data_IF_806110636974
#
_entry.id   IF_806110636974
#
_cell.length_a   1.000
_cell.length_b   1.000
_cell.length_c   1.000
_cell.angle_alpha   90.00
_cell.angle_beta   90.00
_cell.angle_gamma   90.00
#
_symmetry.space_group_name_H-M   'P 1'
#
loop_
_entity.id
_entity.type
_entity.pdbx_description
1 polymer ?
#
# COMPACT_ATOMS: atom_id res chain seq x y z
N UNK A 1 36.16 -2.36 -2.62
CA UNK A 1 34.92 -3.22 -2.28
C UNK A 1 34.15 -2.09 -2.18
N UNK A 2 33.68 -1.98 -3.20
CA UNK A 2 32.23 -1.00 -3.05
C UNK A 2 30.71 -1.86 -2.71
N UNK A 3 30.90 -1.94 -1.36
CA UNK A 3 29.96 -2.72 -0.67
C UNK A 3 28.21 -2.71 -0.51
N UNK A 4 27.98 -1.75 -1.07
CA UNK A 4 26.59 -0.55 -1.73
C UNK A 4 26.70 -0.68 -3.47
N UNK A 5 25.93 -1.55 -3.76
CA UNK A 5 25.55 -1.15 -5.47
C UNK A 5 24.61 0.11 -5.33
N UNK A 6 24.74 0.61 -6.43
CA UNK A 6 23.71 2.00 -6.35
C UNK A 6 22.75 1.53 -6.75
N UNK A 7 21.81 2.24 -6.00
CA UNK A 7 20.35 1.59 -5.84
C UNK A 7 19.17 1.33 -7.07
N UNK A 8 20.21 2.17 -7.99
CA UNK A 8 19.58 2.11 -9.31
C UNK A 8 19.88 0.93 -9.99
N UNK A 9 20.96 0.28 -9.27
CA UNK A 9 21.78 -1.00 -10.23
C UNK A 9 21.01 -2.17 -10.05
N UNK A 10 20.14 -2.37 -8.57
CA UNK A 10 19.77 -2.74 -7.61
C UNK A 10 17.92 -2.86 -8.21
N UNK A 11 17.36 -1.54 -8.62
CA UNK A 11 16.08 -1.15 -9.49
C UNK A 11 16.02 -2.01 -10.89
N UNK A 12 17.12 -1.65 -11.61
CA UNK A 12 17.33 -2.72 -13.08
C UNK A 12 16.91 -3.79 -12.69
N UNK A 13 17.73 -4.54 -11.70
CA UNK A 13 18.05 -6.06 -11.81
C UNK A 13 16.34 -6.47 -11.22
N UNK A 14 15.95 -5.61 -10.68
CA UNK A 14 14.54 -6.36 -9.88
C UNK A 14 13.58 -5.69 -11.48
N UNK A 15 13.81 -5.17 -12.60
CA UNK A 15 12.78 -4.74 -13.36
C UNK A 15 12.82 -5.98 -14.53
N UNK A 16 13.95 -6.83 -14.91
CA UNK A 16 14.63 -7.78 -15.51
C UNK A 16 14.18 -8.69 -15.00
N UNK A 17 13.54 -9.26 -13.63
CA UNK A 17 13.39 -10.43 -12.73
C UNK A 17 11.47 -10.03 -12.86
N UNK A 18 11.25 -9.15 -13.60
CA UNK A 18 9.84 -8.81 -13.50
C UNK A 18 8.93 -8.61 -12.62
N UNK A 19 9.72 -6.95 -12.01
CA UNK A 19 9.09 -6.55 -10.45
C UNK A 19 7.76 -6.47 -10.90
N UNK A 20 6.79 -7.14 -10.26
CA UNK A 20 4.79 -7.27 -10.32
C UNK A 20 4.56 -6.26 -9.78
N UNK A 21 4.88 -5.29 -8.45
CA UNK A 21 4.51 -3.41 -8.53
C UNK A 21 4.87 -2.43 -9.87
N UNK A 22 6.09 -2.65 -10.17
CA UNK A 22 6.44 -1.87 -11.49
C UNK A 22 5.03 -2.14 -12.27
N UNK A 23 4.83 -3.57 -12.85
CA UNK A 23 3.78 -3.81 -13.90
C UNK A 23 2.66 -3.04 -13.08
N UNK A 24 1.98 -3.13 -11.86
CA UNK A 24 0.67 -2.89 -10.91
C UNK A 24 1.32 -0.95 -11.59
N UNK A 25 2.11 -0.33 -10.96
CA UNK A 25 2.00 0.78 -11.68
C UNK A 25 1.74 1.36 -12.88
N UNK A 26 2.55 0.61 -13.74
CA UNK A 26 2.56 0.91 -14.99
C UNK A 26 0.67 0.46 -15.85
N UNK A 27 -0.13 -0.41 -14.89
CA UNK A 27 -1.51 -0.56 -15.15
C UNK A 27 -2.66 0.17 -15.01
N UNK A 28 -2.43 0.99 -13.50
CA UNK A 28 -3.35 1.66 -13.42
C UNK A 28 -3.20 3.50 -13.79
N UNK A 29 -3.63 4.16 -13.89
CA UNK A 29 -3.40 5.35 -14.37
C UNK A 29 -4.12 6.18 -12.43
N UNK A 30 -3.07 6.62 -12.18
CA UNK A 30 -3.37 7.00 -10.73
C UNK A 30 -3.37 8.81 -10.85
N UNK A 31 -3.77 9.17 -11.91
CA UNK A 31 -4.05 10.99 -11.88
C UNK A 31 -5.70 10.49 -11.82
N UNK A 32 -6.16 9.75 -12.32
CA UNK A 32 -7.96 9.36 -12.20
C UNK A 32 -8.34 9.50 -10.58
N UNK A 33 -7.68 8.85 -9.73
CA UNK A 33 -7.41 8.93 -8.20
C UNK A 33 -7.35 10.70 -7.54
N UNK A 34 -6.68 11.23 -8.19
CA UNK A 34 -6.01 12.50 -7.38
C UNK A 34 -7.45 13.68 -7.29
N UNK A 35 -8.36 13.79 -7.85
CA UNK A 35 -9.34 14.53 -7.72
C UNK A 35 -9.90 14.00 -6.50
N UNK A 36 -10.86 12.42 -6.35
CA UNK A 36 -10.85 12.28 -5.16
C UNK A 36 -10.63 11.92 -3.75
N UNK A 37 -8.96 12.12 -3.99
CA UNK A 37 -8.18 11.78 -2.91
C UNK A 37 -7.99 12.89 -2.20
N UNK A 38 -8.19 14.05 -3.11
CA UNK A 38 -7.93 15.72 -2.87
C UNK A 38 -9.10 15.71 -1.99
N UNK A 39 -10.29 14.90 -2.62
CA UNK A 39 -11.63 15.74 -2.06
C UNK A 39 -11.79 15.25 -0.69
N UNK A 40 -11.30 14.17 -0.38
CA UNK A 40 -11.40 13.33 1.21
C UNK A 40 -10.54 13.95 1.89
N UNK A 41 -8.93 14.40 1.22
CA UNK A 41 -7.98 15.02 2.19
C UNK A 41 -8.01 16.35 2.22
N UNK A 42 -8.40 16.93 1.58
CA UNK A 42 -8.18 18.39 1.51
C UNK A 42 -9.13 19.06 2.90
N UNK A 43 -8.23 19.49 3.74
CA UNK A 43 -9.06 20.09 4.63
C UNK A 43 -9.30 21.37 3.93
N UNK A 44 -11.29 21.75 4.79
CA UNK A 44 -10.89 22.88 4.14
C UNK A 44 -10.56 24.17 5.17
N UNK A 45 -10.19 23.72 6.81
CA UNK A 45 -9.98 24.89 7.54
C UNK A 45 -8.45 24.54 7.57
N UNK A 46 -7.48 23.70 7.40
CA UNK A 46 -6.24 23.98 7.41
C UNK A 46 -5.53 24.91 6.58
N UNK A 47 -5.20 26.24 7.19
CA UNK A 47 -4.38 27.14 6.32
C UNK A 47 -2.91 26.50 5.90
N UNK A 48 -2.82 26.47 4.42
CA UNK A 48 -0.88 26.04 3.95
C UNK A 48 -0.41 27.15 4.48
N UNK A 49 -0.30 28.15 5.19
CA UNK A 49 0.41 29.17 5.70
C UNK A 49 1.09 28.55 7.26
N UNK A 50 0.28 27.93 8.15
CA UNK A 50 0.73 27.66 9.37
C UNK A 50 1.19 26.16 8.74
N UNK A 51 3.25 26.73 9.06
CA UNK A 51 3.88 25.76 9.04
C UNK A 51 3.98 24.61 9.66
N UNK A 52 4.72 23.34 8.87
CA UNK A 52 4.86 22.10 9.01
C UNK A 52 5.61 21.23 8.42
N UNK A 53 5.93 20.08 8.00
CA UNK A 53 6.57 19.22 7.27
C UNK A 53 5.85 19.27 6.37
N UNK A 54 6.34 19.10 4.66
CA UNK A 54 5.61 19.16 3.93
C UNK A 54 4.17 17.88 3.59
N UNK A 55 3.24 18.77 3.47
CA UNK A 55 2.13 17.42 3.11
C UNK A 55 2.75 16.44 2.30
N UNK A 56 2.56 15.13 3.07
CA UNK A 56 2.70 13.77 2.20
C UNK A 56 2.08 13.63 0.76
N UNK A 57 2.17 13.90 -0.40
CA UNK A 57 1.74 13.67 -1.53
C UNK A 57 -0.16 12.35 -1.18
N UNK A 58 -1.31 12.70 -1.89
CA UNK A 58 -2.46 12.22 -1.96
C UNK A 58 -1.69 10.19 -1.98
N UNK A 59 -1.52 10.10 -3.12
CA UNK A 59 -0.71 9.48 -4.27
C UNK A 59 -0.15 8.77 -3.67
N UNK A 60 0.83 8.88 -2.85
CA UNK A 60 1.86 8.74 -1.87
C UNK A 60 1.59 7.67 -1.12
N UNK A 61 0.73 8.72 -0.20
CA UNK A 61 -0.20 7.56 1.10
C UNK A 61 -1.15 6.67 0.44
N UNK A 62 -1.73 7.18 -0.84
CA UNK A 62 -3.22 5.84 -1.55
C UNK A 62 -2.23 4.71 -1.29
N UNK A 63 -0.81 4.88 -2.17
CA UNK A 63 -0.24 3.55 -2.99
C UNK A 63 0.60 2.77 -1.62
N UNK A 64 0.67 3.36 -0.58
CA UNK A 64 1.18 3.00 0.37
C UNK A 64 -0.32 2.47 1.32
N UNK A 65 -1.27 2.58 1.07
CA UNK A 65 -2.70 1.77 1.94
C UNK A 65 -2.84 0.66 1.30
N UNK A 66 -2.57 1.15 -0.07
CA UNK A 66 -2.56 -0.19 -1.30
C UNK A 66 -1.94 -1.24 -1.35
N UNK A 67 -0.63 -0.99 -0.77
CA UNK A 67 -0.03 -1.77 -0.45
C UNK A 67 0.08 -2.58 0.59
N UNK A 68 -0.27 -2.05 1.72
CA UNK A 68 -0.38 -2.31 3.56
C UNK A 68 -1.82 -3.55 2.72
N UNK A 69 -2.92 -3.66 2.08
CA UNK A 69 -3.94 -4.07 1.89
C UNK A 69 -3.49 -4.85 1.27
N UNK A 70 -2.82 -5.30 0.15
CA UNK A 70 -2.22 -6.08 -1.17
C UNK A 70 -1.35 -7.22 -0.27
N UNK A 71 -0.70 -7.32 0.87
CA UNK A 71 0.02 -7.68 1.65
C UNK A 71 -0.28 -8.14 3.32
N UNK A 72 -1.45 -7.48 3.80
CA UNK A 72 -2.36 -7.78 4.58
C UNK A 72 -1.56 -7.67 5.93
N UNK A 73 -0.59 -6.14 5.86
CA UNK A 73 0.30 -5.59 6.99
C UNK A 73 -0.32 -4.70 7.65
N UNK A 74 0.08 -4.85 9.10
CA UNK A 74 0.04 -3.37 10.26
C UNK A 74 0.65 -2.24 9.75
N UNK A 75 0.05 -1.06 10.67
CA UNK A 75 0.75 0.19 10.35
C UNK A 75 2.02 -0.19 10.42
N UNK A 76 2.82 -0.72 11.89
CA UNK A 76 3.67 -0.61 12.22
C UNK A 76 4.81 -1.64 10.69
N UNK A 77 4.44 -2.73 11.20
CA UNK A 77 4.91 -3.63 9.20
C UNK A 77 4.73 -2.85 7.94
N UNK A 78 4.07 -2.18 7.86
CA UNK A 78 4.41 -0.92 6.68
C UNK A 78 5.27 -0.39 7.09
N UNK A 79 5.46 0.34 7.74
CA UNK A 79 6.63 1.61 7.81
C UNK A 79 7.74 0.94 7.93
N UNK A 80 7.95 -0.52 8.57
CA UNK A 80 9.08 -1.33 7.97
C UNK A 80 9.30 -1.66 7.20
N UNK A 81 8.76 -2.02 6.30
CA UNK A 81 8.25 -2.85 4.72
C UNK A 81 8.84 -1.42 3.61
N UNK A 82 8.97 -0.66 4.45
CA UNK A 82 9.04 0.67 3.30
C UNK A 82 10.45 1.44 3.67
N UNK A 83 10.88 1.19 4.76
CA UNK A 83 12.24 1.30 4.84
C UNK A 83 13.18 0.30 4.60
N UNK A 84 13.08 -0.85 4.41
CA UNK A 84 14.03 -2.19 4.55
C UNK A 84 14.05 -2.31 2.89
N UNK A 85 12.59 -2.12 1.88
CA UNK A 85 12.53 -2.74 0.74
C UNK A 85 12.28 -1.15 -0.65
N UNK A 86 13.23 -1.11 -1.07
CA UNK A 86 13.56 -0.29 -2.46
C UNK A 86 12.53 -0.25 -3.26
N UNK A 87 11.99 -1.40 -3.70
CA UNK A 87 10.78 -1.73 -4.82
C UNK A 87 9.53 -1.27 -3.80
N UNK A 88 9.16 -1.10 -2.69
CA UNK A 88 8.34 -0.76 -2.17
C UNK A 88 8.33 0.96 -2.17
N UNK A 89 9.42 1.44 -1.80
CA UNK A 89 9.73 2.88 -2.20
C UNK A 89 9.60 3.39 -3.51
N UNK A 90 9.96 2.72 -4.73
CA UNK A 90 9.98 2.92 -5.95
C UNK A 90 8.64 3.03 -6.28
N UNK A 91 7.64 1.52 -6.14
CA UNK A 91 6.28 1.78 -6.06
C UNK A 91 5.44 3.00 -5.72
N UNK A 92 5.71 3.53 -4.26
CA UNK A 92 5.11 4.77 -3.66
C UNK A 92 5.39 5.78 -3.54
N UNK A 93 6.82 6.15 -4.69
CA UNK A 93 7.01 7.08 -5.13
C UNK A 93 8.29 8.41 -3.72
N UNK A 94 8.70 6.86 -2.85
CA UNK A 94 9.05 8.19 -1.70
C UNK A 94 10.28 7.96 -0.92
N UNK A 95 11.04 8.61 -0.87
CA UNK A 95 12.33 8.30 -0.83
C UNK A 95 12.57 7.91 0.71
N UNK A 96 13.69 7.92 1.11
CA UNK A 96 14.40 7.51 2.20
C UNK A 96 14.01 8.40 3.67
N UNK A 97 13.63 9.86 3.28
CA UNK A 97 13.40 11.06 4.00
C UNK A 97 12.04 11.33 4.57
N UNK A 98 11.13 10.53 3.45
CA UNK A 98 9.73 10.94 3.44
C UNK A 98 8.95 9.69 3.98
N UNK A 99 9.57 8.72 4.00
CA UNK A 99 8.52 7.26 4.20
C UNK A 99 7.94 8.12 5.34
N UNK A 100 6.30 6.99 5.13
CA UNK A 100 5.17 7.54 6.46
C UNK A 100 5.57 7.13 7.35
N UNK A 101 5.25 7.59 8.77
CA UNK A 101 5.40 6.27 9.87
C UNK A 101 4.00 6.11 10.09
N UNK A 102 3.91 4.92 11.16
CA UNK A 102 3.32 3.88 11.13
C UNK A 102 1.79 4.72 11.43
N UNK A 103 2.09 5.31 12.67
CA UNK A 103 0.78 6.78 13.19
C UNK A 103 0.06 7.81 11.97
N UNK A 104 1.28 8.27 11.03
CA UNK A 104 1.07 8.78 9.56
C UNK A 104 -0.27 7.77 8.54
N UNK A 105 0.51 6.79 8.73
CA UNK A 105 -0.54 5.36 7.59
C UNK A 105 -1.71 5.17 8.50
N UNK A 106 -1.65 5.65 9.47
CA UNK A 106 -2.85 4.85 10.68
C UNK A 106 -4.07 6.27 10.81
N UNK A 107 -3.46 7.24 10.46
CA UNK A 107 -4.27 8.90 10.42
C UNK A 107 -5.25 8.74 9.16
N UNK A 108 -4.25 8.63 8.02
CA UNK A 108 -4.54 8.49 6.74
C UNK A 108 -6.04 7.43 6.23
N UNK A 109 -5.46 6.18 7.18
CA UNK A 109 -6.11 5.07 6.72
C UNK A 109 -7.47 5.26 7.88
N UNK A 110 -7.98 5.93 8.94
CA UNK A 110 -8.86 6.28 9.73
C UNK A 110 -9.88 7.34 8.96
N UNK A 111 -9.30 8.26 8.45
CA UNK A 111 -10.00 9.04 7.39
C UNK A 111 -10.68 8.90 6.37
N UNK A 112 -9.51 7.62 5.68
CA UNK A 112 -10.64 6.67 4.83
C UNK A 112 -11.51 6.06 5.07
N UNK A 113 -11.64 5.46 6.19
CA UNK A 113 -12.95 4.94 7.02
C UNK A 113 -13.79 5.90 7.45
N UNK A 114 -13.46 7.03 8.26
CA UNK A 114 -14.46 8.09 8.74
C UNK A 114 -15.38 8.46 7.32
N UNK A 115 -14.42 8.62 6.12
CA UNK A 115 -15.61 9.35 5.37
C UNK A 115 -16.39 8.37 4.46
N UNK A 116 -16.60 7.20 5.29
CA UNK A 116 -17.74 6.26 4.56
C UNK A 116 -17.68 5.88 2.90
N UNK A 117 -16.43 6.43 2.12
CA UNK A 117 -16.30 6.46 1.06
C UNK A 117 -16.29 4.78 0.62
N UNK A 118 -17.54 4.08 0.83
CA UNK A 118 -17.72 2.84 0.04
C UNK A 118 -16.90 2.18 -0.98
N UNK A 119 -16.89 3.69 -2.19
CA UNK A 119 -16.51 3.90 -3.59
C UNK A 119 -15.07 2.81 -3.53
N UNK A 120 -14.42 4.06 -2.35
CA UNK A 120 -13.06 4.03 -2.54
C UNK A 120 -12.86 2.50 -1.52
N UNK A 121 -13.32 2.33 -1.17
CA UNK A 121 -13.33 0.86 0.17
C UNK A 121 -13.57 -0.27 -1.42
N UNK A 122 -14.05 -0.09 -2.30
CA UNK A 122 -14.91 -1.01 -3.32
C UNK A 122 -13.60 -0.87 -4.25
N UNK A 123 -13.61 0.17 -4.56
CA UNK A 123 -12.08 0.14 -5.70
C UNK A 123 -10.88 -0.40 -5.21
N UNK A 124 -10.64 -0.48 -4.02
CA UNK A 124 -9.32 -1.38 -3.96
C UNK A 124 -9.58 -2.54 -3.66
N UNK A 125 -10.88 -2.69 -2.75
CA UNK A 125 -11.31 -4.44 -3.22
C UNK A 125 -11.33 -5.14 -5.10
N UNK A 126 -11.60 -4.01 -5.85
CA UNK A 126 -11.86 -4.57 -7.17
C UNK A 126 -11.01 -4.56 -7.90
N UNK A 127 -9.54 -3.83 -6.99
CA UNK A 127 -8.34 -3.91 -7.85
C UNK A 127 -7.62 -4.62 -7.72
N UNK A 128 -8.07 -5.21 -5.58
CA UNK A 128 -7.49 -6.59 -5.83
C UNK A 128 -7.79 -7.91 -6.59
N UNK A 129 -9.33 -8.08 -6.35
CA UNK A 129 -9.88 -9.13 -7.51
C UNK A 129 -9.01 -9.14 -8.61
N UNK A 130 -9.02 -7.93 -9.40
CA UNK A 130 -8.17 -8.12 -11.14
C UNK A 130 -6.33 -8.45 -10.73
N UNK A 131 -6.25 -7.82 -9.93
CA UNK A 131 -4.60 -7.82 -9.63
C UNK A 131 -4.77 -10.19 -9.20
N UNK A 132 -5.10 -10.14 -8.05
CA UNK A 132 -5.69 -11.75 -8.00
C UNK A 132 -5.30 -12.55 -9.79
N UNK A 133 -6.48 -12.09 -10.11
CA UNK A 133 -6.63 -12.40 -11.64
C UNK A 133 -5.36 -12.18 -12.93
N UNK A 134 -4.80 -11.18 -12.60
CA UNK A 134 -3.97 -10.49 -13.60
C UNK A 134 -2.56 -11.39 -13.14
N UNK A 135 -1.93 -11.92 -11.97
CA UNK A 135 -0.96 -12.78 -11.76
C UNK A 135 -1.12 -13.88 -10.88
N UNK A 136 -1.46 -15.13 -12.34
CA UNK A 136 -2.47 -16.55 -11.99
C UNK A 136 -1.34 -17.28 -11.49
N UNK A 137 0.27 -17.17 -11.52
CA UNK A 137 1.36 -18.01 -11.57
C UNK A 137 2.90 -17.12 -10.90
N UNK A 138 2.40 -16.02 -10.30
CA UNK A 138 3.77 -15.63 -9.01
C UNK A 138 3.51 -15.83 -7.58
N UNK A 139 2.78 -16.45 -7.09
CA UNK A 139 2.50 -16.41 -5.42
C UNK A 139 3.58 -17.26 -4.77
N UNK A 140 3.51 -18.66 -5.90
CA UNK A 140 4.36 -19.81 -5.01
C UNK A 140 5.29 -19.16 -4.55
N UNK A 141 6.25 -18.30 -4.70
CA UNK A 141 7.87 -18.20 -4.54
C UNK A 141 8.82 -17.00 -3.75
N UNK A 142 7.21 -16.02 -3.44
CA UNK A 142 8.29 -14.78 -2.87
C UNK A 142 7.43 -14.15 -1.96
N UNK A 143 6.32 -14.67 -1.65
CA UNK A 143 5.45 -14.66 0.22
C UNK A 143 5.36 -15.72 0.79
N UNK A 144 5.93 -16.32 1.60
CA UNK A 144 5.67 -18.07 2.12
C UNK A 144 4.97 -17.93 3.49
N UNK A 145 4.54 -16.84 3.99
CA UNK A 145 3.23 -16.73 4.93
C UNK A 145 1.84 -16.47 4.76
N UNK A 146 1.82 -16.32 3.41
CA UNK A 146 0.38 -16.20 2.99
C UNK A 146 -0.27 -18.07 2.70
N UNK A 147 -0.40 -18.42 3.79
CA UNK A 147 -0.96 -19.64 4.25
C UNK A 147 -2.56 -18.64 4.36
N UNK A 148 -3.39 -18.98 3.57
CA UNK A 148 -4.87 -18.41 3.25
C UNK A 148 -4.92 -19.80 4.27
N UNK A 149 -5.48 -19.48 5.06
CA UNK A 149 -6.48 -20.36 6.12
C UNK A 149 -8.04 -19.30 5.45
N UNK A 150 -8.67 -20.17 5.09
CA UNK A 150 -9.92 -20.40 4.21
C UNK A 150 -10.40 -20.75 5.97
N UNK A 151 -11.28 -19.40 6.12
CA UNK A 151 -12.01 -19.42 7.62
C UNK A 151 -13.17 -19.95 7.09
N UNK A 152 -13.83 -21.36 7.14
CA UNK A 152 -14.99 -22.11 7.23
C UNK A 152 -15.62 -21.55 8.41
N UNK A 153 -16.60 -20.74 8.74
CA UNK A 153 -17.41 -20.42 9.54
C UNK A 153 -18.25 -21.47 9.95
N UNK A 154 -18.40 -22.77 10.86
CA UNK A 154 -19.73 -22.95 11.49
C UNK A 154 -19.14 -23.17 13.13
N UNK A 155 -19.85 -22.52 13.52
CA UNK A 155 -20.39 -23.02 15.13
C UNK A 155 -21.17 -23.96 15.40
N UNK A 156 -19.92 -24.40 16.40
CA UNK A 156 -20.96 -25.91 17.26
C UNK A 156 -20.12 -26.06 18.81
N UNK A 157 -20.64 -25.67 19.67
CA UNK A 157 -19.80 -25.27 21.34
C UNK A 157 -21.01 -26.83 21.36
N UNK A 158 -20.60 -28.02 22.25
CA UNK A 158 -21.34 -29.08 22.70
C UNK A 158 -21.88 -27.76 23.98
N UNK A 159 -22.89 -28.28 24.41
CA UNK A 159 -23.28 -28.09 25.72
C UNK A 159 -22.99 -28.94 27.22
N UNK A 160 -22.38 -29.01 28.03
CA UNK A 160 -21.98 -30.18 28.82
C UNK A 160 -23.34 -29.88 29.92
N UNK A 161 -24.54 -31.20 29.89
CA UNK A 161 -25.31 -31.20 31.27
C UNK A 161 -24.33 -32.09 32.33
#
# INVERSE_FOLDING_TARGET
MRLFSDDTELLNKLSEKGNPLERLDKAIDWQEFLPILTRIFANPTKNPSKGGRPHLDFLMMFKTLLLQRLNNLSDDAMEYQLLDRLSFRQFVGCDDSRVPDAKTIWLYRERLSQLTCHLVIRLLTQIKQEFINFFPTCIHNSFPHLHLHSTDSQTSLPIKK
#
